data_IF_323159292005
#
_entry.id   IF_323159292005
#
_cell.length_a   1.000
_cell.length_b   1.000
_cell.length_c   1.000
_cell.angle_alpha   90.00
_cell.angle_beta   90.00
_cell.angle_gamma   90.00
#
_symmetry.space_group_name_H-M   'P 1'
#
loop_
_entity.id
_entity.type
_entity.pdbx_description
1 polymer ?
#
# COMPACT_ATOMS: atom_id res chain seq x y z
N UNK A 1 -5.25 -12.70 12.37
CA UNK A 1 -6.00 -11.69 12.09
C UNK A 1 -5.72 -11.75 10.30
N UNK A 2 -6.31 -11.11 9.07
CA UNK A 2 -5.72 -10.88 8.01
C UNK A 2 -4.77 -9.66 8.16
N UNK A 3 -3.72 -9.50 7.54
CA UNK A 3 -2.62 -8.68 7.73
C UNK A 3 -2.00 -8.70 6.21
N UNK A 4 -0.86 -7.52 5.72
CA UNK A 4 -0.17 -6.87 4.63
C UNK A 4 -1.22 -5.83 4.36
N UNK A 5 -0.39 -4.39 4.15
CA UNK A 5 -1.06 -3.13 3.54
C UNK A 5 -2.19 -3.74 2.17
N UNK A 6 -1.83 -4.42 1.08
CA UNK A 6 -2.96 -4.74 0.39
C UNK A 6 -4.01 -5.12 0.49
N UNK A 7 -4.07 -6.09 1.50
CA UNK A 7 -4.89 -6.97 2.09
C UNK A 7 -6.07 -6.21 2.96
N UNK A 8 -5.33 -5.34 3.74
CA UNK A 8 -6.30 -4.47 4.94
C UNK A 8 -6.59 -3.40 4.52
N UNK A 9 -5.86 -2.87 2.94
CA UNK A 9 -6.99 -1.55 2.02
C UNK A 9 -8.21 -2.34 1.54
N UNK A 10 -7.83 -3.32 0.90
CA UNK A 10 -9.26 -4.12 0.36
C UNK A 10 -10.46 -4.32 1.13
N UNK A 11 -9.78 -4.93 2.58
CA UNK A 11 -10.64 -5.55 3.67
C UNK A 11 -11.70 -4.17 3.99
N UNK A 12 -11.10 -2.77 4.29
CA UNK A 12 -11.58 -1.87 4.45
C UNK A 12 -12.73 -1.15 3.39
N UNK A 13 -12.12 -1.15 2.10
CA UNK A 13 -12.87 -0.69 1.04
C UNK A 13 -14.16 -2.20 0.79
N UNK A 14 -14.15 -3.33 1.03
CA UNK A 14 -15.10 -4.14 1.15
C UNK A 14 -16.10 -3.53 2.44
N UNK A 15 -15.60 -3.06 3.38
CA UNK A 15 -16.62 -2.79 4.78
C UNK A 15 -17.16 -1.73 4.22
N UNK A 16 -16.65 -0.65 3.48
CA UNK A 16 -17.57 0.29 3.49
C UNK A 16 -18.43 0.06 1.73
N UNK A 17 -18.99 -0.93 1.77
CA UNK A 17 -19.64 -1.84 0.55
C UNK A 17 -19.45 -1.50 -0.96
N UNK A 18 -18.02 -1.11 -1.41
CA UNK A 18 -17.40 -1.50 -1.92
C UNK A 18 -17.06 -3.07 -2.69
N UNK A 19 -16.56 -3.41 -4.03
CA UNK A 19 -16.41 -4.40 -4.35
C UNK A 19 -14.83 -4.45 -5.07
N UNK A 20 -13.67 -4.50 -4.29
CA UNK A 20 -12.54 -4.59 -4.90
C UNK A 20 -12.00 -6.16 -5.31
N UNK A 21 -11.56 -6.19 -6.48
CA UNK A 21 -10.94 -7.06 -7.20
C UNK A 21 -9.57 -7.01 -6.34
N UNK A 22 -8.72 -8.17 -6.15
CA UNK A 22 -7.78 -8.37 -5.65
C UNK A 22 -6.59 -9.33 -5.99
N UNK A 23 -5.70 -8.82 -6.37
CA UNK A 23 -4.53 -9.84 -7.18
C UNK A 23 -3.49 -9.48 -6.41
N UNK A 24 -3.01 -10.69 -6.14
CA UNK A 24 -1.82 -11.04 -5.32
C UNK A 24 -1.63 -12.60 -5.36
N UNK A 25 -0.97 -13.00 -3.95
CA UNK A 25 -0.31 -14.48 -4.42
C UNK A 25 -0.89 -14.62 -2.47
N UNK A 26 -1.28 -16.32 -2.49
CA UNK A 26 -0.77 -17.05 -1.02
C UNK A 26 -0.41 -18.32 -1.23
N UNK A 27 0.56 -19.35 -0.59
CA UNK A 27 0.49 -20.55 -0.70
C UNK A 27 -0.73 -21.36 -0.46
N UNK A 28 -0.67 -22.93 -0.93
CA UNK A 28 -1.44 -23.96 -0.63
C UNK A 28 -1.02 -24.25 0.71
N UNK A 29 -1.71 -23.37 1.80
CA UNK A 29 -1.79 -23.65 3.67
C UNK A 29 -2.96 -23.21 4.10
N UNK A 30 -3.11 -22.98 5.27
CA UNK A 30 -4.37 -22.79 5.77
C UNK A 30 -4.22 -21.50 6.26
N UNK A 31 -3.48 -20.91 6.29
CA UNK A 31 -3.13 -19.01 6.24
C UNK A 31 -3.47 -18.01 4.82
N UNK A 32 -3.39 -18.79 3.86
CA UNK A 32 -4.10 -18.40 2.28
C UNK A 32 -5.18 -19.05 2.43
N UNK A 33 -5.77 -20.05 2.49
CA UNK A 33 -7.35 -20.90 3.21
C UNK A 33 -8.17 -19.25 3.91
N UNK A 34 -7.62 -18.61 4.81
CA UNK A 34 -7.52 -18.07 5.47
C UNK A 34 -8.47 -16.91 5.21
N UNK A 35 -7.33 -16.44 4.33
CA UNK A 35 -7.02 -14.90 3.37
C UNK A 35 -8.53 -15.26 2.81
N UNK A 36 -8.54 -15.94 2.25
CA UNK A 36 -9.69 -16.26 0.85
C UNK A 36 -11.46 -16.55 1.68
N UNK A 37 -11.33 -16.89 2.48
CA UNK A 37 -12.39 -16.76 3.52
C UNK A 37 -12.85 -15.59 4.09
N UNK A 38 -11.80 -14.38 4.55
CA UNK A 38 -12.05 -13.67 4.83
C UNK A 38 -12.40 -12.40 3.75
N UNK A 39 -11.82 -12.85 3.06
CA UNK A 39 -12.08 -11.82 1.34
C UNK A 39 -13.79 -12.39 1.15
N UNK A 40 -13.95 -13.68 0.90
CA UNK A 40 -15.43 -14.16 0.77
C UNK A 40 -16.61 -13.10 1.57
N UNK A 41 -15.85 -13.49 2.95
CA UNK A 41 -17.14 -12.55 4.17
C UNK A 41 -17.39 -10.93 3.92
N UNK A 42 -16.07 -10.37 2.92
CA UNK A 42 -16.44 -8.88 2.63
C UNK A 42 -16.58 -8.49 1.05
N UNK A 43 -17.50 -9.46 0.74
CA UNK A 43 -17.53 -9.42 -0.63
C UNK A 43 -15.93 -8.59 -1.72
N UNK A 44 -14.73 -9.34 -1.19
CA UNK A 44 -14.03 -9.19 -1.64
C UNK A 44 -13.87 -10.39 -3.32
N UNK A 45 -13.20 -9.84 -4.24
CA UNK A 45 -13.13 -10.45 -5.25
C UNK A 45 -12.15 -11.47 -5.37
N UNK A 46 -11.43 -12.22 -5.20
CA UNK A 46 -10.54 -12.79 -5.00
C UNK A 46 -9.82 -13.49 -6.59
N UNK A 47 -10.68 -13.84 -7.64
CA UNK A 47 -10.68 -14.38 -8.95
C UNK A 47 -8.88 -13.96 -9.56
N UNK A 48 -8.38 -12.86 -9.12
CA UNK A 48 -7.11 -12.71 -9.65
C UNK A 48 -6.13 -13.29 -7.71
N UNK A 49 -6.50 -13.81 -7.20
CA UNK A 49 -5.85 -14.34 -6.23
C UNK A 49 -5.08 -15.68 -6.65
N UNK A 50 -3.70 -15.66 -6.76
CA UNK A 50 -2.83 -17.25 -7.68
C UNK A 50 -2.95 -17.64 -6.15
N UNK A 51 -2.30 -18.57 -6.35
CA UNK A 51 -1.78 -19.63 -5.31
C UNK A 51 -0.51 -20.34 -5.51
N UNK A 52 -0.07 -20.36 -4.64
CA UNK A 52 1.58 -20.64 -4.66
C UNK A 52 1.82 -22.37 -4.37
N UNK A 53 2.27 -23.48 -4.55
CA UNK A 53 2.39 -24.63 -4.16
C UNK A 53 4.52 -24.89 -3.88
N UNK A 54 4.72 -24.12 -4.22
CA UNK A 54 5.98 -23.76 -3.54
C UNK A 54 6.13 -23.19 -2.38
N UNK A 55 5.89 -21.98 -2.32
CA UNK A 55 5.71 -21.00 -1.27
C UNK A 55 4.84 -21.38 -0.34
N UNK A 56 4.91 -20.97 0.88
CA UNK A 56 3.89 -20.55 1.75
C UNK A 56 3.40 -19.04 2.21
N UNK A 57 1.99 -18.80 2.55
CA UNK A 57 1.57 -17.38 2.86
C UNK A 57 2.44 -16.63 3.87
N UNK A 58 2.77 -15.78 3.78
CA UNK A 58 3.40 -14.55 4.20
C UNK A 58 2.97 -14.83 5.10
N UNK A 59 3.52 -14.74 6.94
CA UNK A 59 2.95 -14.63 8.28
C UNK A 59 3.84 -13.61 8.77
N UNK A 60 3.35 -12.57 9.84
CA UNK A 60 4.34 -11.78 10.94
C UNK A 60 3.98 -12.14 12.06
N UNK A 61 4.24 -12.17 12.92
CA UNK A 61 4.41 -11.83 13.89
C UNK A 61 4.58 -10.92 15.33
N UNK A 62 2.90 -10.24 15.88
CA UNK A 62 3.92 -9.33 16.61
C UNK A 62 3.99 -9.22 17.75
N UNK A 63 5.00 -8.45 18.60
CA UNK A 63 5.34 -8.90 19.32
C UNK A 63 5.43 -7.34 20.41
N UNK A 64 4.22 -7.39 21.50
CA UNK A 64 3.81 -6.27 22.02
C UNK A 64 3.81 -5.72 23.49
N UNK A 65 4.58 -4.82 23.52
CA UNK A 65 4.79 -4.83 25.12
C UNK A 65 4.14 -3.06 24.81
N UNK A 66 3.88 -2.44 26.65
CA UNK A 66 3.39 -1.44 27.10
C UNK A 66 3.77 -0.25 26.05
N UNK A 67 5.42 -0.32 25.45
CA UNK A 67 6.47 0.81 25.08
C UNK A 67 6.50 0.63 23.30
N UNK A 68 6.24 -0.47 23.01
CA UNK A 68 7.29 -0.67 21.52
C UNK A 68 6.62 -1.97 20.98
N UNK A 69 6.67 -2.10 19.69
CA UNK A 69 5.88 -3.49 18.73
C UNK A 69 6.75 -3.99 17.60
N UNK A 70 7.50 -5.05 17.88
CA UNK A 70 8.44 -5.53 17.26
C UNK A 70 7.68 -6.84 16.43
N UNK A 71 8.21 -6.91 15.07
CA UNK A 71 7.63 -7.78 14.12
C UNK A 71 9.15 -9.00 13.40
N UNK A 72 8.20 -10.18 13.91
CA UNK A 72 9.25 -11.44 13.27
C UNK A 72 7.89 -12.01 11.73
N UNK A 73 8.32 -11.63 10.70
CA UNK A 73 8.09 -11.78 9.51
C UNK A 73 8.61 -12.80 8.80
N UNK A 74 8.13 -13.77 8.41
CA UNK A 74 8.30 -14.82 6.88
C UNK A 74 7.23 -14.25 5.80
N UNK A 75 8.37 -13.89 5.01
CA UNK A 75 7.36 -13.41 3.50
C UNK A 75 6.64 -13.96 2.50
N UNK A 76 7.32 -15.11 2.87
CA UNK A 76 6.57 -16.25 1.75
C UNK A 76 6.39 -15.81 0.73
N UNK A 77 5.51 -15.75 0.23
CA UNK A 77 4.69 -15.79 -1.21
C UNK A 77 5.02 -14.06 -1.68
N UNK A 78 5.09 -13.30 -0.48
CA UNK A 78 5.11 -11.82 -0.68
C UNK A 78 6.79 -11.64 -1.23
N UNK A 79 7.58 -12.40 -0.86
CA UNK A 79 9.04 -12.45 -1.08
C UNK A 79 8.82 -12.11 -2.91
N UNK A 80 8.45 -13.54 -3.48
CA UNK A 80 8.40 -13.85 -4.76
C UNK A 80 7.15 -12.76 -5.88
N UNK A 81 6.62 -12.00 -5.37
CA UNK A 81 5.64 -11.13 -6.14
C UNK A 81 6.66 -10.63 -7.11
N UNK A 82 6.30 -10.60 -8.38
CA UNK A 82 6.67 -10.50 -9.85
C UNK A 82 5.80 -8.99 -10.39
N UNK A 83 6.03 -8.00 -10.19
CA UNK A 83 4.87 -6.39 -10.75
C UNK A 83 5.13 -6.98 -12.25
N UNK A 84 6.11 -7.43 -13.19
CA UNK A 84 5.72 -8.03 -14.54
C UNK A 84 4.96 -8.87 -14.74
N UNK A 85 3.85 -9.65 -13.79
CA UNK A 85 3.23 -10.27 -13.46
C UNK A 85 1.74 -9.95 -13.37
N UNK A 86 1.59 -8.36 -12.96
CA UNK A 86 0.39 -7.98 -12.61
C UNK A 86 -0.83 -8.11 -13.82
N UNK A 87 -2.03 -8.66 -13.74
CA UNK A 87 -3.08 -8.46 -15.14
C UNK A 87 -3.92 -7.40 -15.37
N UNK A 88 -2.91 -7.05 -16.11
CA UNK A 88 -3.93 -5.62 -16.51
C UNK A 88 -5.41 -5.73 -17.05
N UNK A 89 -5.69 -6.62 -18.00
CA UNK A 89 -6.72 -7.36 -18.53
C UNK A 89 -7.62 -7.42 -17.56
N UNK A 90 -7.86 -8.48 -16.41
CA UNK A 90 -8.14 -8.45 -15.34
C UNK A 90 -9.01 -7.21 -14.67
N UNK A 91 -8.38 -6.07 -14.73
CA UNK A 91 -8.58 -4.80 -13.84
C UNK A 91 -8.99 -4.05 -14.83
N UNK A 92 -8.92 -4.25 -16.02
CA UNK A 92 -9.15 -3.05 -17.58
C UNK A 92 -10.09 -2.03 -16.82
N UNK A 93 -11.23 -2.74 -16.55
CA UNK A 93 -12.11 -2.20 -16.38
C UNK A 93 -12.76 -1.18 -14.58
N UNK A 94 -11.70 -1.32 -13.99
CA UNK A 94 -11.66 -0.75 -12.94
C UNK A 94 -11.39 0.14 -12.51
N UNK A 95 -12.20 1.37 -11.70
CA UNK A 95 -12.60 2.79 -11.95
C UNK A 95 -10.78 3.77 -11.14
N UNK A 96 -10.46 2.53 -10.29
CA UNK A 96 -9.29 3.12 -9.64
C UNK A 96 -8.15 1.90 -9.33
N UNK A 97 -7.48 1.68 -9.27
CA UNK A 97 -6.03 1.07 -8.99
C UNK A 97 -5.30 1.39 -7.55
N UNK A 98 -5.35 0.59 -6.36
CA UNK A 98 -4.79 0.66 -5.28
C UNK A 98 -3.17 -0.12 -5.52
N UNK A 99 -2.57 0.47 -5.60
CA UNK A 99 -1.20 -0.05 -4.50
C UNK A 99 -0.73 0.13 -3.48
N UNK A 100 0.05 -0.92 -3.43
CA UNK A 100 0.98 -0.85 -2.08
C UNK A 100 2.14 -1.46 -1.86
N UNK A 101 3.09 -0.94 -1.43
CA UNK A 101 4.94 -1.89 -1.08
C UNK A 101 5.54 -1.63 -2.52
N UNK A 102 6.68 0.05 -2.30
CA UNK A 102 7.94 -0.29 -2.97
C UNK A 102 8.37 -1.29 -2.85
N UNK A 103 9.41 -1.97 -3.42
CA UNK A 103 10.26 -2.46 -2.88
C UNK A 103 11.69 -2.40 -3.42
N UNK A 104 11.83 -0.89 -3.38
CA UNK A 104 13.44 -0.41 -3.60
C UNK A 104 13.85 -0.24 -5.36
N UNK A 105 15.34 0.12 -5.38
CA UNK A 105 15.38 0.05 -6.62
C UNK A 105 15.69 -1.21 -7.76
N UNK A 106 15.41 -2.32 -6.85
CA UNK A 106 15.60 -3.82 -7.42
C UNK A 106 14.39 -4.03 -8.80
N UNK A 107 12.64 -3.42 -7.79
CA UNK A 107 12.08 -3.33 -8.68
C UNK A 107 11.51 -2.12 -9.31
N UNK A 108 11.96 -0.92 -9.70
CA UNK A 108 12.14 0.06 -10.03
C UNK A 108 11.51 0.39 -11.17
N UNK A 109 12.12 -0.39 -12.32
CA UNK A 109 12.25 -0.22 -14.20
C UNK A 109 10.32 -1.23 -13.71
N UNK A 110 10.08 -2.13 -13.11
CA UNK A 110 8.98 -3.38 -13.55
C UNK A 110 7.57 -2.31 -12.71
N UNK A 111 7.78 -1.28 -11.79
CA UNK A 111 6.69 -0.69 -11.01
C UNK A 111 6.87 0.89 -11.94
N UNK A 112 7.78 1.12 -12.97
CA UNK A 112 7.93 2.09 -14.08
C UNK A 112 6.70 1.60 -14.73
N UNK A 113 6.84 0.89 -15.45
CA UNK A 113 6.76 -0.26 -16.66
C UNK A 113 5.07 -0.38 -16.95
N UNK A 114 4.72 -1.41 -15.49
CA UNK A 114 3.65 -1.25 -14.65
C UNK A 114 2.52 0.27 -15.05
N UNK A 115 3.21 0.98 -14.66
CA UNK A 115 2.61 2.45 -14.07
C UNK A 115 2.33 3.53 -15.68
N UNK A 116 3.18 2.90 -16.65
CA UNK A 116 2.73 3.37 -17.48
C UNK A 116 2.06 2.11 -18.56
N UNK A 117 1.97 1.01 -18.56
CA UNK A 117 0.80 0.47 -19.04
C UNK A 117 -0.66 0.57 -18.36
N UNK A 118 -0.28 0.44 -16.96
CA UNK A 118 -1.83 1.44 -16.76
C UNK A 118 -2.59 2.12 -16.99
N UNK A 119 -1.73 3.12 -17.16
CA UNK A 119 -2.24 4.17 -17.93
C UNK A 119 -2.32 4.22 -19.42
N UNK A 120 -2.17 3.59 -19.89
CA UNK A 120 -2.16 3.37 -21.49
C UNK A 120 -3.52 2.55 -21.71
N UNK A 121 -3.29 1.56 -20.81
CA UNK A 121 -4.05 0.09 -21.00
C UNK A 121 -5.67 0.19 -20.31
N UNK A 122 -5.75 1.55 -19.45
CA UNK A 122 -6.99 1.46 -18.50
C UNK A 122 -7.04 2.81 -18.81
N UNK A 123 -8.29 3.27 -18.15
CA UNK A 123 -9.27 4.58 -17.60
C UNK A 123 -8.95 4.57 -16.16
N UNK A 124 -8.44 3.85 -15.30
CA UNK A 124 -8.27 3.88 -13.86
C UNK A 124 -7.52 4.80 -13.34
N UNK A 125 -7.92 5.39 -12.34
CA UNK A 125 -7.16 6.41 -11.50
C UNK A 125 -6.17 5.78 -10.59
N UNK A 126 -4.85 5.74 -10.23
CA UNK A 126 -4.13 4.97 -9.52
C UNK A 126 -3.69 6.03 -8.09
N UNK A 127 -3.60 4.80 -7.32
CA UNK A 127 -3.06 5.44 -5.79
C UNK A 127 -2.04 4.69 -5.45
N UNK A 128 -1.06 4.92 -4.84
CA UNK A 128 0.17 4.33 -4.41
C UNK A 128 0.55 4.67 -2.82
N UNK A 129 0.49 3.56 -2.05
CA UNK A 129 1.14 3.42 -0.68
C UNK A 129 2.17 3.07 -0.77
N UNK A 130 3.66 4.05 -0.63
CA UNK A 130 4.71 3.52 -0.66
C UNK A 130 5.10 2.10 0.37
N UNK A 131 4.88 2.75 1.46
CA UNK A 131 5.84 1.45 2.71
C UNK A 131 6.83 1.74 2.83
N UNK A 132 6.89 0.71 3.82
CA UNK A 132 8.47 1.08 4.45
C UNK A 132 9.71 0.29 3.69
N UNK A 133 10.73 1.32 3.26
CA UNK A 133 11.72 0.21 2.44
C UNK A 133 12.31 -0.42 3.43
N UNK A 134 12.19 -1.75 3.79
CA UNK A 134 13.14 -3.05 4.24
C UNK A 134 14.62 -2.82 3.89
N UNK A 135 14.97 -2.19 2.48
CA UNK A 135 16.26 -2.02 2.05
C UNK A 135 17.17 -0.98 2.67
N UNK A 136 16.62 -0.12 3.24
CA UNK A 136 17.29 1.49 3.80
C UNK A 136 17.78 2.21 2.70
N UNK A 137 17.32 1.76 1.56
CA UNK A 137 18.10 2.68 0.38
C UNK A 137 17.23 3.93 -0.16
N UNK A 138 16.28 4.02 0.24
CA UNK A 138 14.87 5.14 0.26
C UNK A 138 16.06 5.96 -1.38
N UNK A 139 15.20 4.70 -2.62
CA UNK A 139 15.49 5.13 -3.92
C UNK A 139 14.85 6.26 -3.94
N UNK A 140 16.24 7.67 -4.27
CA UNK A 140 15.00 9.01 -5.15
C UNK A 140 14.25 8.86 -6.45
N UNK A 141 15.13 7.43 -7.49
CA UNK A 141 14.00 7.21 -8.57
C UNK A 141 12.52 6.94 -8.58
N UNK A 142 11.65 6.69 -7.11
CA UNK A 142 11.00 6.76 -6.69
C UNK A 142 9.79 7.81 -7.40
N UNK A 143 10.40 9.05 -7.63
CA UNK A 143 9.93 10.24 -8.03
C UNK A 143 9.62 10.15 -9.79
N UNK A 144 10.19 9.20 -10.35
CA UNK A 144 9.62 8.99 -11.86
C UNK A 144 8.61 8.35 -11.98
N UNK A 145 7.98 8.13 -10.97
CA UNK A 145 6.63 6.84 -10.67
C UNK A 145 5.41 8.13 -10.71
N UNK A 146 5.59 9.12 -9.72
CA UNK A 146 5.22 10.07 -9.51
C UNK A 146 3.72 10.86 -10.71
N UNK A 147 4.24 11.06 -11.77
CA UNK A 147 3.46 11.33 -13.12
C UNK A 147 2.26 10.15 -13.68
N UNK A 148 2.66 9.13 -12.91
CA UNK A 148 1.71 7.95 -13.30
C UNK A 148 0.67 7.76 -11.88
N UNK A 149 0.60 8.54 -11.10
CA UNK A 149 0.52 8.16 -9.44
C UNK A 149 -0.74 9.88 -9.24
N UNK A 150 -2.07 9.12 -9.19
CA UNK A 150 -3.18 10.58 -8.75
C UNK A 150 -3.45 10.69 -7.58
N UNK A 151 -3.24 9.59 -6.48
CA UNK A 151 -3.05 9.40 -5.08
C UNK A 151 -1.78 8.77 -4.51
N UNK A 152 -1.01 9.78 -4.19
CA UNK A 152 0.28 9.30 -3.81
C UNK A 152 0.22 9.64 -1.78
N UNK A 153 0.17 7.80 -1.15
CA UNK A 153 0.42 7.77 0.19
C UNK A 153 1.74 7.38 1.14
N UNK A 154 2.14 7.90 2.33
CA UNK A 154 2.84 7.33 3.27
C UNK A 154 3.13 8.09 4.33
N UNK A 155 3.52 7.27 5.71
CA UNK A 155 3.53 7.83 6.33
C UNK A 155 4.59 9.26 6.51
N UNK A 156 4.80 9.91 7.98
CA UNK A 156 5.99 10.86 8.29
C UNK A 156 7.21 10.16 8.07
N UNK A 157 7.70 9.21 8.71
CA UNK A 157 8.56 8.50 8.78
C UNK A 157 9.16 8.11 6.82
N UNK A 158 8.23 7.53 6.48
CA UNK A 158 8.70 7.33 4.92
C UNK A 158 8.79 8.54 4.03
N UNK A 159 7.84 9.67 4.27
CA UNK A 159 7.90 11.25 3.89
C UNK A 159 9.35 11.84 3.82
N UNK A 160 9.55 11.87 4.80
CA UNK A 160 11.01 12.13 5.11
C UNK A 160 12.12 11.63 4.83
N UNK A 161 12.23 10.54 4.88
CA UNK A 161 13.16 9.86 3.92
C UNK A 161 13.10 9.56 2.96
N UNK A 162 12.09 9.14 1.82
CA UNK A 162 11.99 9.65 0.16
C UNK A 162 12.15 11.03 -0.21
N UNK A 163 11.85 11.93 0.48
CA UNK A 163 11.87 12.98 0.47
C UNK A 163 12.91 14.10 0.74
N UNK A 164 14.07 13.41 1.06
CA UNK A 164 15.57 13.66 2.08
C UNK A 164 15.16 15.22 2.59
N UNK A 165 13.86 14.91 2.90
CA UNK A 165 13.49 16.78 3.92
C UNK A 165 13.82 17.00 5.60
N UNK A 166 13.52 17.50 6.14
CA UNK A 166 13.51 17.34 7.84
C UNK A 166 12.34 17.61 8.58
N UNK A 167 11.20 17.27 7.42
CA UNK A 167 10.21 17.57 8.14
C UNK A 167 9.11 16.50 6.71
N UNK A 168 7.58 15.80 7.05
CA UNK A 168 7.01 15.70 6.46
C UNK A 168 6.23 16.76 5.21
N UNK A 169 6.39 17.89 6.11
CA UNK A 169 5.07 18.93 5.33
C UNK A 169 6.35 19.74 4.15
N UNK A 170 7.51 19.61 4.05
CA UNK A 170 8.30 19.97 3.32
C UNK A 170 8.70 18.93 2.58
N UNK A 171 8.78 17.15 2.66
CA UNK A 171 8.56 16.15 1.72
C UNK A 171 7.15 16.40 0.95
N UNK A 172 6.05 16.80 1.70
CA UNK A 172 4.70 16.62 0.74
C UNK A 172 4.66 17.70 -0.22
N UNK A 173 5.44 18.72 0.42
CA UNK A 173 5.37 20.43 -0.68
C UNK A 173 6.06 19.91 -1.64
N UNK A 174 7.18 18.82 -1.78
CA UNK A 174 8.24 18.87 -2.77
C UNK A 174 7.42 17.55 -3.79
N UNK A 175 6.94 16.73 -3.14
CA UNK A 175 6.12 15.46 -3.63
C UNK A 175 4.67 15.99 -4.64
N UNK A 176 4.12 16.99 -4.43
CA UNK A 176 3.19 17.71 -4.67
C UNK A 176 3.48 18.58 -5.99
N UNK A 177 4.57 18.42 -7.15
CA UNK A 177 5.41 18.72 -7.51
C UNK A 177 4.77 18.08 -8.65
N UNK A 178 5.83 16.82 -8.39
CA UNK A 178 5.12 16.00 -9.67
C UNK A 178 4.04 15.08 -9.04
N UNK A 179 3.08 15.00 -8.25
CA UNK A 179 1.98 14.18 -7.99
C UNK A 179 0.46 15.38 -7.35
N UNK A 180 -0.10 15.01 -8.16
CA UNK A 180 -1.76 16.01 -7.91
C UNK A 180 -2.02 15.99 -6.51
N UNK A 181 -1.97 14.43 -6.05
CA UNK A 181 -2.08 14.62 -4.56
C UNK A 181 -1.57 13.65 -3.30
N UNK A 182 -1.02 14.07 -2.40
CA UNK A 182 0.11 13.88 -1.44
C UNK A 182 -0.51 13.55 -0.37
N UNK A 183 -0.67 12.54 0.07
CA UNK A 183 -1.47 12.29 1.68
C UNK A 183 -0.44 11.60 2.59
N UNK A 184 -0.18 12.47 3.79
CA UNK A 184 0.96 12.08 4.64
C UNK A 184 -0.15 11.34 6.08
N UNK A 185 0.62 10.46 6.04
CA UNK A 185 -0.32 9.87 7.90
C UNK A 185 0.67 10.50 8.77
N UNK A 186 0.35 10.97 9.64
CA UNK A 186 0.68 11.95 10.47
C UNK A 186 0.64 11.60 12.38
N UNK A 187 0.05 9.82 11.93
CA UNK A 187 -0.01 9.18 13.13
C UNK A 187 -1.38 9.50 14.01
N UNK A 188 -0.81 9.99 15.83
CA UNK A 188 -1.92 10.57 16.34
C UNK A 188 -2.26 12.37 16.05
N UNK A 189 -1.53 12.75 15.08
CA UNK A 189 -1.28 14.08 14.87
C UNK A 189 -2.58 14.52 14.07
N UNK A 190 -3.44 12.83 13.28
CA UNK A 190 -3.83 13.13 11.40
C UNK A 190 -3.48 12.79 10.67
N UNK A 191 -3.68 13.79 9.26
CA UNK A 191 -3.14 13.52 7.98
C UNK A 191 -2.79 14.78 7.91
N UNK A 192 -2.28 15.23 6.45
CA UNK A 192 -1.39 16.36 5.83
C UNK A 192 -1.83 15.58 4.62
N UNK A 193 -2.37 16.47 3.87
CA UNK A 193 -2.45 16.32 2.15
C UNK A 193 -2.29 17.66 1.38
N UNK A 194 -1.75 17.65 0.40
CA UNK A 194 -1.76 18.63 -0.44
C UNK A 194 -2.38 18.01 -1.90
N UNK A 195 -3.19 19.08 -2.51
CA UNK A 195 -4.18 18.94 -3.64
C UNK A 195 -4.01 20.00 -4.05
N UNK A 196 -3.45 20.19 -5.48
CA UNK A 196 -3.63 21.08 -6.79
C UNK A 196 -3.00 22.65 -5.91
N UNK A 197 -1.94 22.36 -5.12
CA UNK A 197 -1.10 23.57 -4.30
C UNK A 197 -1.64 23.81 -3.08
N UNK A 198 -3.08 23.11 -2.51
CA UNK A 198 -3.65 23.57 -1.25
C UNK A 198 -3.03 22.71 -0.66
N UNK A 199 -2.91 23.20 0.29
CA UNK A 199 -2.67 22.37 1.96
C UNK A 199 -3.68 21.87 2.76
N UNK A 200 -3.85 20.36 3.01
CA UNK A 200 -5.19 20.87 3.91
C UNK A 200 -4.42 19.31 5.29
N UNK A 201 -4.66 20.27 6.57
CA UNK A 201 -4.59 19.68 8.21
C UNK A 201 -5.44 18.47 8.35
N UNK A 202 -6.22 17.85 8.26
CA UNK A 202 -6.85 17.20 9.33
C UNK A 202 -6.52 16.09 10.69
N UNK A 203 -7.16 16.84 11.80
CA UNK A 203 -6.41 16.54 12.94
C UNK A 203 -7.00 14.71 13.14
N UNK A 204 -6.56 13.89 14.28
CA UNK A 204 -6.51 12.88 14.29
C UNK A 204 -7.66 12.72 15.39
N UNK A 205 -8.91 11.70 15.40
CA UNK A 205 -9.61 11.63 16.60
C UNK A 205 -9.27 11.10 17.61
N UNK A 206 -9.70 11.47 18.48
CA UNK A 206 -9.55 11.56 20.18
C UNK A 206 -10.00 9.95 20.47
N UNK A 207 -9.54 8.98 20.23
CA UNK A 207 -9.35 7.82 20.65
C UNK A 207 -8.66 7.32 21.88
N UNK A 208 -8.82 6.07 23.05
CA UNK A 208 -8.52 5.48 23.71
C UNK A 208 -7.47 4.19 22.40
N UNK A 209 -6.53 4.33 22.44
CA UNK A 209 -6.20 3.25 20.91
C UNK A 209 -5.87 2.00 21.75
N UNK A 210 -6.14 1.07 21.83
CA UNK A 210 -6.05 -0.83 22.63
C UNK A 210 -5.03 -0.80 21.09
N UNK A 211 -5.11 -1.20 20.11
CA UNK A 211 -4.02 -2.01 19.59
C UNK A 211 -4.08 -1.19 17.79
N UNK A 212 -2.74 -0.49 17.62
CA UNK A 212 -2.84 0.42 16.10
C UNK A 212 -2.28 -0.61 14.83
N UNK A 213 -2.50 -1.68 15.19
CA UNK A 213 -1.81 -2.54 14.24
C UNK A 213 -2.80 -2.74 13.10
N UNK A 214 -2.15 -2.10 11.92
CA UNK A 214 -2.98 -2.50 10.50
C UNK A 214 -3.76 -0.94 10.12
N UNK A 215 -3.84 0.34 11.51
CA UNK A 215 -4.09 1.57 11.65
C UNK A 215 -4.03 2.23 9.94
N UNK A 216 -2.49 2.01 9.69
CA UNK A 216 -2.18 2.91 8.64
C UNK A 216 -2.46 2.24 6.94
N UNK A 217 -3.63 1.43 7.14
CA UNK A 217 -3.70 1.12 6.07
C UNK A 217 -5.50 1.34 5.63
N UNK A 218 -5.99 2.35 6.26
CA UNK A 218 -7.44 2.61 6.72
C UNK A 218 -7.76 3.83 6.46
N UNK A 219 -6.58 4.68 6.08
CA UNK A 219 -6.59 6.36 5.90
C UNK A 219 -6.80 6.54 4.45
#
# INVERSE_FOLDING_TARGET
>A
YVGGGAALFALGIGKLGLHPVFQGEVGDDCYGELIRKEFAAKNIDDSLLGTSRTEKTGISISFTNEKDRSFLTYRGTNAGISIDKVDIEGVKNASHIHMTGYEGSKNHAAYLSLLKRVKAETEATVSFDLGWDSTGEWNPQIKELFPYIDVLFMNETEAIHYGRTKTAQEAAREFAKDCDRVVIKLGSSGSLAIENGKEVFLPAYRVKAVDTTGAGGFV
#
